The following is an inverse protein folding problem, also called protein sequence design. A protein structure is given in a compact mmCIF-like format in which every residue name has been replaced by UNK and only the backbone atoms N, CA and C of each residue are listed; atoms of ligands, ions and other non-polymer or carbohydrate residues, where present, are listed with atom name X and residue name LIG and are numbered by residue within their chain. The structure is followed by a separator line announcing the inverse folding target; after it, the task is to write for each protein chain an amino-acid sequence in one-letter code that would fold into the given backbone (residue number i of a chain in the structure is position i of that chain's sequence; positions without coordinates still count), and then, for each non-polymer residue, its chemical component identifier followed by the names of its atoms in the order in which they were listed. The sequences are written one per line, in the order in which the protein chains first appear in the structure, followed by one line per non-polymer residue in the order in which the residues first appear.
data_IF_466724545819
#
_entry.id   IF_466724545819
#
_cell.length_a   1.000
_cell.length_b   1.000
_cell.length_c   1.000
_cell.angle_alpha   90.00
_cell.angle_beta   90.00
_cell.angle_gamma   90.00
#
_symmetry.space_group_name_H-M   'P 1'
#
loop_
_entity.id
_entity.type
_entity.pdbx_description
1 polymer ?
#
# COMPACT_ATOMS: atom_id res chain seq x y z
N UNK A 1 -28.69 11.51 11.60
CA UNK A 1 -28.03 10.85 10.83
C UNK A 1 -26.74 11.08 9.99
N UNK A 2 -25.88 11.38 9.58
CA UNK A 2 -24.97 12.07 8.73
C UNK A 2 -25.07 10.86 7.61
N UNK A 3 -25.55 11.37 6.40
CA UNK A 3 -25.15 10.66 5.19
C UNK A 3 -23.54 10.73 5.00
N UNK A 4 -23.09 9.15 4.80
CA UNK A 4 -21.95 8.88 4.58
C UNK A 4 -21.56 8.97 3.03
N UNK A 5 -20.99 9.91 2.65
CA UNK A 5 -20.69 10.42 1.43
C UNK A 5 -19.87 8.63 0.77
N UNK A 6 -21.06 8.22 -0.27
CA UNK A 6 -20.77 7.54 -1.05
C UNK A 6 -19.22 7.52 -1.53
N UNK A 7 -18.98 8.63 -2.44
CA UNK A 7 -17.78 8.63 -2.71
C UNK A 7 -16.29 8.87 -2.04
N UNK A 8 -16.28 9.48 -0.91
CA UNK A 8 -15.29 9.51 0.12
C UNK A 8 -15.09 8.10 0.53
N UNK A 9 -16.06 7.25 0.53
CA UNK A 9 -15.56 5.75 0.65
C UNK A 9 -14.75 5.01 -0.20
N UNK A 10 -15.51 5.63 -1.64
CA UNK A 10 -14.85 4.36 -2.80
C UNK A 10 -13.65 5.81 -2.93
N UNK A 11 -13.52 6.61 -3.08
CA UNK A 11 -11.96 7.55 -3.05
C UNK A 11 -11.18 6.72 -2.07
N UNK A 12 -11.07 6.69 -0.60
CA UNK A 12 -10.27 6.38 0.28
C UNK A 12 -10.14 4.78 -0.54
N UNK A 13 -10.83 3.80 -0.11
CA UNK A 13 -10.89 2.54 -0.71
C UNK A 13 -10.29 1.94 -2.14
N UNK A 14 -10.57 3.21 -3.27
CA UNK A 14 -9.12 3.16 -4.51
C UNK A 14 -7.76 3.23 -4.12
N UNK A 15 -7.56 4.26 -3.23
CA UNK A 15 -6.17 4.26 -2.52
C UNK A 15 -5.43 3.73 -1.84
N UNK A 16 -6.45 2.58 -1.35
CA UNK A 16 -5.45 1.36 -0.73
C UNK A 16 -6.00 1.80 0.86
N UNK A 17 -6.46 2.58 1.44
CA UNK A 17 -6.77 2.96 2.69
C UNK A 17 -7.69 1.67 3.15
N UNK A 18 -7.23 1.71 4.29
CA UNK A 18 -7.69 0.17 5.28
C UNK A 18 -9.06 0.36 5.77
N UNK A 19 -10.05 -0.94 5.84
CA UNK A 19 -11.17 -0.15 6.06
C UNK A 19 -11.58 0.14 7.97
N UNK A 20 -10.66 -0.22 8.22
CA UNK A 20 -10.44 0.30 9.59
C UNK A 20 -9.72 1.98 9.58
N UNK A 21 -9.45 2.05 9.33
CA UNK A 21 -8.96 3.39 8.79
C UNK A 21 -10.19 4.83 8.55
N UNK A 22 -11.22 3.87 7.15
CA UNK A 22 -11.89 4.64 6.52
C UNK A 22 -12.99 4.46 7.95
N UNK A 23 -13.32 3.73 8.57
CA UNK A 23 -13.98 3.85 10.00
C UNK A 23 -13.96 4.41 10.69
N UNK A 24 -12.63 4.98 11.13
CA UNK A 24 -11.95 6.42 12.49
C UNK A 24 -12.27 7.57 11.51
N UNK A 25 -11.79 8.05 10.56
CA UNK A 25 -11.82 8.74 9.64
C UNK A 25 -13.19 9.52 9.39
N UNK A 26 -14.01 8.50 8.85
CA UNK A 26 -15.67 8.94 8.56
C UNK A 26 -16.80 8.68 9.64
N UNK A 27 -15.71 8.44 10.95
CA UNK A 27 -16.39 7.92 12.00
C UNK A 27 -18.30 7.23 11.71
N UNK A 28 -17.76 6.07 10.95
CA UNK A 28 -18.84 4.59 10.29
C UNK A 28 -18.59 3.57 10.81
N UNK A 29 -19.45 2.81 10.41
CA UNK A 29 -19.53 1.64 11.21
C UNK A 29 -18.76 0.47 9.68
N UNK A 30 -18.29 -0.61 9.85
CA UNK A 30 -17.65 -1.45 9.09
C UNK A 30 -19.20 -1.93 8.12
N UNK A 31 -19.92 -2.49 8.68
CA UNK A 31 -21.15 -2.57 8.17
C UNK A 31 -21.97 -1.21 7.03
N UNK A 32 -21.77 -0.06 7.07
CA UNK A 32 -22.01 1.05 6.29
C UNK A 32 -21.07 1.51 4.88
N UNK A 33 -19.47 0.72 5.61
CA UNK A 33 -18.12 0.78 4.41
C UNK A 33 -18.74 -0.43 3.38
N UNK A 34 -18.98 -1.56 4.12
CA UNK A 34 -19.52 -3.03 3.31
C UNK A 34 -20.42 -2.85 2.63
N UNK A 35 -21.78 -2.16 2.69
CA UNK A 35 -22.75 -1.78 2.46
C UNK A 35 -22.80 -1.05 1.25
N UNK A 36 -22.15 -0.02 1.27
CA UNK A 36 -21.50 1.34 0.27
C UNK A 36 -21.07 0.69 -1.04
N UNK A 37 -19.46 -0.86 -0.70
CA UNK A 37 -18.52 -1.18 -1.46
C UNK A 37 -19.80 -2.33 -2.34
N UNK A 38 -20.60 -3.02 -1.60
CA UNK A 38 -21.46 -4.04 -2.20
C UNK A 38 -22.07 -3.32 -2.87
N UNK A 39 -23.24 -1.89 -2.34
CA UNK A 39 -23.89 -1.14 -3.27
C UNK A 39 -23.31 -0.76 -4.68
N UNK A 40 -21.85 -0.31 -4.48
CA UNK A 40 -21.09 0.11 -5.63
C UNK A 40 -20.95 -0.72 -6.61
N UNK A 41 -20.76 -1.99 -6.33
CA UNK A 41 -20.35 -3.66 -7.14
C UNK A 41 -21.81 -3.66 -7.91
N UNK A 42 -22.56 -3.76 -7.11
CA UNK A 42 -23.95 -4.36 -7.97
C UNK A 42 -24.46 -3.43 -8.84
N UNK A 43 -24.15 -2.10 -8.55
CA UNK A 43 -24.44 -0.70 -9.41
C UNK A 43 -23.65 -0.92 -10.58
N UNK A 44 -22.14 -1.70 -10.61
CA UNK A 44 -21.86 -1.60 -12.08
C UNK A 44 -21.14 -2.86 -12.57
N UNK A 45 -22.54 -3.65 -11.97
CA UNK A 45 -22.46 -5.05 -12.54
C UNK A 45 -22.91 -5.37 -13.69
N UNK A 46 -22.56 -5.94 -14.74
CA UNK A 46 -22.82 -6.32 -16.05
C UNK A 46 -23.48 -7.79 -16.14
N UNK A 47 -24.10 -8.16 -17.25
CA UNK A 47 -24.61 -9.83 -17.53
C UNK A 47 -23.74 -10.65 -17.01
N UNK A 48 -21.99 -10.36 -17.86
CA UNK A 48 -21.33 -11.78 -17.17
C UNK A 48 -19.79 -10.79 -16.59
N UNK A 49 -20.34 -9.98 -16.21
CA UNK A 49 -18.69 -8.78 -16.46
C UNK A 49 -18.80 -7.74 -15.42
N UNK A 50 -17.96 -6.65 -14.92
CA UNK A 50 -17.87 -5.46 -14.17
C UNK A 50 -17.67 -4.48 -15.47
N UNK A 51 -18.43 -3.25 -14.81
CA UNK A 51 -18.33 -1.74 -15.40
C UNK A 51 -16.44 -1.55 -15.95
N UNK A 52 -16.05 -0.67 -16.78
CA UNK A 52 -14.60 -0.79 -16.12
C UNK A 52 -14.38 0.23 -15.21
N UNK A 53 -15.29 1.29 -14.89
CA UNK A 53 -14.87 2.11 -13.34
C UNK A 53 -14.59 1.25 -12.51
N UNK A 54 -15.58 0.14 -12.04
CA UNK A 54 -14.99 -0.70 -11.02
C UNK A 54 -13.95 -1.58 -11.50
N UNK A 55 -13.53 -2.00 -12.61
CA UNK A 55 -12.34 -2.59 -12.80
C UNK A 55 -11.22 -1.47 -12.45
N UNK A 56 -11.38 -0.51 -13.05
CA UNK A 56 -10.38 0.57 -12.28
C UNK A 56 -10.15 0.49 -10.72
N UNK A 57 -11.21 1.26 -10.09
CA UNK A 57 -11.04 0.98 -8.51
C UNK A 57 -10.22 0.03 -7.95
N UNK A 58 -10.55 -1.74 -8.61
CA UNK A 58 -9.62 -2.71 -8.28
C UNK A 58 -8.41 -2.64 -8.66
N UNK A 59 -7.82 -1.83 -9.86
CA UNK A 59 -6.51 -1.64 -10.19
C UNK A 59 -6.26 -1.31 -9.64
N UNK A 60 -6.17 0.20 -9.19
CA UNK A 60 -5.99 1.39 -8.20
C UNK A 60 -5.57 0.88 -7.07
N UNK A 61 -6.79 0.08 -6.57
CA UNK A 61 -6.08 -0.93 -4.89
C UNK A 61 -5.34 -1.13 -5.17
N UNK A 62 -5.15 -2.69 -6.29
CA UNK A 62 -4.01 -3.73 -6.32
C UNK A 62 -2.48 -2.49 -6.51
N UNK A 63 -2.65 -1.24 -6.78
CA UNK A 63 -1.41 -0.57 -7.20
C UNK A 63 -0.66 -0.11 -5.98
N UNK A 64 -1.64 0.22 -5.12
CA UNK A 64 -1.47 0.74 -3.65
C UNK A 64 -1.18 -0.47 -2.65
N UNK A 65 -0.41 -1.62 -3.19
CA UNK A 65 -0.31 -2.73 -2.71
C UNK A 65 -1.05 -4.13 -1.95
N UNK A 66 -2.67 -3.41 -1.86
CA UNK A 66 -3.39 -3.65 -1.61
C UNK A 66 -3.57 -5.94 -1.48
N UNK A 67 -3.27 -6.47 -1.02
CA UNK A 67 -3.22 -7.98 -1.27
C UNK A 67 -4.47 -8.33 -2.02
N UNK A 68 -4.68 -8.80 -3.58
CA UNK A 68 -6.10 -9.26 -4.44
C UNK A 68 -6.59 -10.21 -3.19
N UNK A 69 -6.13 -10.98 -2.73
CA UNK A 69 -6.89 -11.52 -1.89
C UNK A 69 -7.80 -10.77 -0.85
N UNK A 70 -7.48 -9.74 -0.20
CA UNK A 70 -8.01 -8.78 0.78
C UNK A 70 -9.11 -8.09 -0.26
N UNK A 71 -8.72 -7.52 -1.33
CA UNK A 71 -9.83 -6.83 -2.39
C UNK A 71 -10.48 -7.91 -2.38
N UNK A 72 -10.63 -9.15 -3.15
CA UNK A 72 -11.81 -9.95 -3.17
C UNK A 72 -12.54 -10.57 -1.94
N UNK A 73 -12.29 -10.32 -1.26
CA UNK A 73 -13.17 -10.76 0.42
C UNK A 73 -13.98 -9.23 0.68
N UNK A 74 -13.00 -7.59 0.62
CA UNK A 74 -13.29 -6.71 0.97
C UNK A 74 -14.94 -6.73 -0.21
N UNK A 75 -14.44 -6.85 -1.66
CA UNK A 75 -15.99 -6.65 -2.47
C UNK A 75 -16.70 -7.87 -2.63
N UNK A 76 -16.50 -9.04 -2.33
CA UNK A 76 -17.17 -10.36 -2.24
C UNK A 76 -17.58 -10.63 -3.87
N UNK A 77 -15.83 -10.84 -4.33
CA UNK A 77 -15.58 -10.93 -5.73
C UNK A 77 -14.64 -12.53 -5.75
N UNK A 78 -14.58 -12.91 -6.61
CA UNK A 78 -13.50 -14.38 -7.20
C UNK A 78 -12.35 -13.24 -7.16
N UNK A 79 -11.17 -13.79 -6.81
CA UNK A 79 -9.40 -13.26 -6.80
C UNK A 79 -9.18 -13.48 -8.60
N UNK A 80 -10.06 -14.17 -9.17
CA UNK A 80 -9.65 -14.50 -10.57
C UNK A 80 -10.36 -13.33 -11.00
N UNK A 81 -11.35 -12.32 -10.97
CA UNK A 81 -11.91 -10.99 -11.28
C UNK A 81 -11.19 -10.14 -11.01
N UNK A 82 -10.48 -10.12 -9.58
CA UNK A 82 -9.19 -8.67 -9.15
C UNK A 82 -8.00 -9.25 -10.41
N UNK A 83 -7.63 -10.25 -10.43
CA UNK A 83 -6.80 -10.51 -11.42
C UNK A 83 -6.68 -10.18 -12.66
N UNK A 84 -8.22 -10.53 -13.47
CA UNK A 84 -8.66 -9.84 -14.48
C UNK A 84 -8.06 -8.68 -14.89
N UNK A 85 -9.16 -7.90 -13.68
CA UNK A 85 -9.17 -6.19 -13.48
C UNK A 85 -7.87 -5.74 -13.77
N UNK A 86 -6.66 -6.20 -12.95
CA UNK A 86 -5.68 -5.42 -13.15
C UNK A 86 -4.93 -6.04 -14.04
N UNK A 87 -4.83 -6.98 -14.96
CA UNK A 87 -4.43 -7.24 -15.87
C UNK A 87 -4.72 -6.29 -17.30
N UNK A 88 -6.34 -5.87 -17.33
CA UNK A 88 -6.99 -5.24 -17.88
C UNK A 88 -6.46 -3.46 -17.64
N UNK A 89 -6.48 -3.14 -16.14
CA UNK A 89 -5.96 -1.94 -16.15
C UNK A 89 -5.07 -1.43 -15.48
N UNK A 90 -4.02 -1.81 -14.71
CA UNK A 90 -3.09 -2.54 -13.97
C UNK A 90 -1.95 -2.15 -14.53
N UNK A 91 -1.74 -2.24 -16.03
CA UNK A 91 -0.82 -1.79 -17.05
C UNK A 91 -0.30 -0.71 -17.63
N UNK A 92 -2.11 -0.26 -17.85
CA UNK A 92 -2.22 1.30 -18.29
C UNK A 92 -2.04 2.36 -17.48
N UNK A 93 -1.73 1.99 -15.99
CA UNK A 93 -1.46 2.71 -14.97
C UNK A 93 0.04 2.40 -14.89
N UNK A 94 1.01 2.18 -15.79
CA UNK A 94 2.45 1.90 -15.64
C UNK A 94 2.87 3.45 -15.61
N UNK A 95 3.02 4.07 -14.52
CA UNK A 95 3.09 5.89 -13.99
C UNK A 95 2.63 5.35 -12.51
N UNK A 96 3.13 4.84 -11.87
CA UNK A 96 3.10 5.06 -10.10
C UNK A 96 4.01 3.97 -9.42
N UNK A 97 4.98 4.01 -9.25
CA UNK A 97 5.48 3.72 -8.04
C UNK A 97 4.83 3.90 -6.69
N UNK A 98 5.49 2.63 -5.56
CA UNK A 98 3.84 2.58 -4.75
C UNK A 98 4.92 2.30 -3.82
N UNK A 99 4.54 2.89 -2.74
CA UNK A 99 5.47 3.23 -1.24
C UNK A 99 5.92 1.62 -0.35
N UNK A 100 5.54 0.42 -0.87
CA UNK A 100 5.89 -0.74 -0.51
C UNK A 100 7.14 -1.14 -0.85
N UNK A 101 7.52 -0.83 -2.38
CA UNK A 101 8.98 -0.89 -2.23
C UNK A 101 9.87 -0.06 -1.99
N UNK A 102 9.65 0.73 -1.33
CA UNK A 102 10.72 2.13 -0.88
C UNK A 102 12.01 1.16 0.34
N UNK A 103 11.70 -0.16 1.15
CA UNK A 103 12.15 -0.77 1.92
C UNK A 103 12.10 -2.40 1.75
N UNK A 104 13.45 -2.76 2.20
CA UNK A 104 13.65 -4.28 2.19
C UNK A 104 14.21 -4.62 3.29
N UNK A 105 13.30 -5.16 3.90
CA UNK A 105 14.06 -5.99 4.74
C UNK A 105 15.26 -7.04 5.00
N UNK A 106 15.87 -6.98 5.95
CA UNK A 106 17.36 -7.03 5.71
C UNK A 106 17.53 -8.10 7.01
N UNK A 107 17.74 -9.56 6.71
CA UNK A 107 17.98 -10.03 7.56
C UNK A 107 19.18 -10.85 8.01
N UNK A 108 19.18 -11.65 9.41
CA UNK A 108 20.73 -11.76 9.83
C UNK A 108 21.61 -10.39 10.98
N UNK A 109 21.22 -9.39 10.96
CA UNK A 109 21.59 -8.22 11.33
C UNK A 109 21.20 -7.92 12.71
N UNK A 110 21.89 -7.35 13.46
CA UNK A 110 21.70 -7.05 14.82
C UNK A 110 21.45 -5.45 15.74
N UNK A 111 22.54 -4.79 14.17
CA UNK A 111 22.86 -3.40 15.00
C UNK A 111 22.97 -2.55 13.29
N UNK A 112 23.14 -1.28 13.40
CA UNK A 112 23.79 -0.52 12.30
C UNK A 112 24.68 0.09 12.89
N UNK A 113 26.05 -0.47 13.40
CA UNK A 113 27.28 0.01 13.70
C UNK A 113 27.89 -0.25 12.47
N UNK A 114 27.44 -0.91 11.57
CA UNK A 114 28.19 -1.26 10.73
C UNK A 114 27.44 -1.03 9.06
N UNK A 115 27.77 -0.63 7.93
CA UNK A 115 26.56 -1.48 6.50
C UNK A 115 26.82 -2.51 6.23
N UNK A 116 25.07 -2.89 6.72
CA UNK A 116 24.70 -4.39 6.26
C UNK A 116 25.93 -5.11 5.15
N UNK A 117 25.84 -3.91 4.00
CA UNK A 117 25.89 -4.55 2.60
C UNK A 117 27.74 -4.52 2.45
N UNK A 118 28.58 -3.38 2.75
CA UNK A 118 30.10 -3.47 2.25
C UNK A 118 31.06 -3.73 3.92
N UNK A 119 30.01 -3.76 5.11
CA UNK A 119 30.32 -4.05 6.37
C UNK A 119 31.54 -2.81 6.69
N UNK A 120 31.50 -1.84 6.45
CA UNK A 120 32.00 -0.73 6.29
C UNK A 120 31.72 -0.06 7.61
N UNK A 121 32.64 0.32 8.59
CA UNK A 121 32.72 1.15 9.73
C UNK A 121 32.14 3.08 9.47
N UNK A 122 32.00 3.22 8.12
CA UNK A 122 32.20 5.00 7.85
C UNK A 122 30.60 5.01 7.26
N UNK A 123 29.91 4.90 8.57
CA UNK A 123 28.67 5.05 8.35
C UNK A 123 27.83 5.97 9.25
N UNK A 124 27.25 7.19 8.71
CA UNK A 124 26.58 8.22 9.55
C UNK A 124 25.30 8.25 10.26
N UNK A 125 25.11 8.48 11.44
CA UNK A 125 23.69 8.64 11.77
C UNK A 125 22.98 9.44 11.17
N UNK A 126 21.34 8.94 10.68
CA UNK A 126 20.68 10.15 10.08
C UNK A 126 19.12 9.39 11.13
N UNK A 127 17.92 10.41 11.16
CA UNK A 127 17.44 9.99 11.28
C UNK A 127 16.13 10.51 9.83
N UNK A 128 15.82 9.32 9.60
CA UNK A 128 14.50 8.73 8.47
C UNK A 128 12.59 8.60 8.78
N UNK A 129 12.40 9.37 8.09
CA UNK A 129 10.81 9.45 8.11
C UNK A 129 10.17 8.72 7.46
N UNK A 130 9.59 7.62 8.51
CA UNK A 130 9.44 6.39 7.60
C UNK A 130 7.86 6.17 7.91
N UNK A 131 6.81 6.54 7.20
CA UNK A 131 5.72 6.41 7.38
C UNK A 131 4.71 7.37 8.54
N UNK A 132 5.22 8.52 8.65
CA UNK A 132 5.31 9.28 9.39
C UNK A 132 6.05 8.88 11.46
N UNK A 133 6.55 7.64 11.26
CA UNK A 133 7.43 7.77 12.56
C UNK A 133 8.82 7.98 12.08
N UNK A 134 9.57 8.50 13.02
CA UNK A 134 10.70 8.66 13.29
C UNK A 134 11.61 7.55 13.34
N UNK A 135 12.46 7.33 12.71
CA UNK A 135 13.47 5.95 12.90
C UNK A 135 14.63 6.12 12.56
N UNK A 136 15.73 5.79 13.59
CA UNK A 136 17.49 5.84 13.62
C UNK A 136 17.62 5.23 12.57
N UNK A 137 18.56 5.31 11.74
CA UNK A 137 19.31 4.57 10.67
C UNK A 137 20.64 5.39 10.40
N UNK A 138 21.03 4.64 9.25
CA UNK A 138 22.41 5.04 8.93
C UNK A 138 22.80 5.56 7.35
N UNK A 139 23.68 6.64 7.03
CA UNK A 139 23.97 6.56 5.82
C UNK A 139 25.50 5.94 5.52
N UNK A 140 25.83 5.13 4.54
CA UNK A 140 27.09 4.40 4.56
C UNK A 140 27.95 5.19 3.50
N UNK A 141 28.99 5.51 3.64
CA UNK A 141 29.73 6.91 3.29
C UNK A 141 30.67 6.16 2.29
N UNK A 142 30.66 4.48 2.00
CA UNK A 142 31.45 4.02 1.29
C UNK A 142 30.67 3.24 0.20
N UNK A 143 29.40 3.08 0.05
CA UNK A 143 28.38 2.39 -1.01
C UNK A 143 27.33 3.18 -1.40
N UNK A 144 26.74 4.47 -0.20
CA UNK A 144 25.97 5.08 -0.53
C UNK A 144 24.51 4.41 -0.11
N UNK A 145 24.54 3.48 0.51
CA UNK A 145 23.13 2.80 0.69
C UNK A 145 22.58 3.55 2.07
N UNK A 146 21.48 3.50 2.51
CA UNK A 146 20.94 3.90 3.57
C UNK A 146 19.99 2.81 4.26
N UNK A 147 19.98 2.95 5.58
CA UNK A 147 19.25 1.78 6.24
C UNK A 147 18.66 2.68 7.92
N UNK A 148 18.01 1.97 7.95
CA UNK A 148 16.98 1.81 9.35
C UNK A 148 16.28 1.04 10.06
N UNK A 149 15.95 1.07 11.56
CA UNK A 149 15.53 -0.05 12.52
C UNK A 149 14.10 0.56 12.71
N UNK A 150 12.90 -0.36 12.85
CA UNK A 150 12.03 0.09 12.63
C UNK A 150 11.20 -1.12 13.91
N UNK A 151 10.47 -0.96 15.11
CA UNK A 151 10.46 -2.23 15.80
C UNK A 151 11.41 -3.71 16.02
N UNK A 152 12.47 -3.39 16.41
CA UNK A 152 13.84 -4.54 16.00
C UNK A 152 14.05 -5.13 14.98
N UNK A 153 14.14 -4.97 13.44
CA UNK A 153 13.87 -4.97 12.40
C UNK A 153 14.92 -4.18 11.67
N UNK A 154 15.73 -4.37 10.62
CA UNK A 154 16.03 -3.29 10.00
C UNK A 154 15.99 -3.33 8.62
N UNK A 155 16.18 -2.27 7.82
CA UNK A 155 15.44 -2.14 6.23
C UNK A 155 16.77 -1.49 5.48
N UNK A 156 16.42 -1.53 4.22
CA UNK A 156 17.21 -0.82 3.24
C UNK A 156 16.49 0.32 2.27
N UNK A 157 16.81 1.13 2.36
CA UNK A 157 16.34 2.43 1.64
C UNK A 157 16.40 2.22 0.13
N UNK A 158 15.38 1.60 -0.84
CA UNK A 158 15.41 1.10 -1.83
C UNK A 158 15.04 2.86 -3.03
N UNK A 159 16.33 3.56 -2.90
CA UNK A 159 16.31 4.79 -3.37
C UNK A 159 16.22 5.26 -4.94
N UNK A 160 16.04 4.26 -5.62
CA UNK A 160 15.26 4.00 -7.15
C UNK A 160 13.96 4.08 -6.89
N UNK A 161 13.13 4.49 -5.98
CA UNK A 161 11.66 4.40 -5.89
C UNK A 161 11.34 5.69 -4.72
N UNK A 162 12.24 6.32 -4.84
CA UNK A 162 12.55 7.55 -3.93
C UNK A 162 12.45 9.04 -5.08
N UNK A 163 11.42 9.51 -5.37
CA UNK A 163 11.34 10.64 -6.13
C UNK A 163 11.20 11.73 -5.23
#
# INVERSE_FOLDING_TARGET
MSQIEEEKVLDAFSKGVGILVIQEELSCLESDISRILIKYKEKNRQKNSFSDDFKKLIAERDMHNVPRKTIATELRINVATVSKACKQFGQKTKGRVSSYNLYSEIVGINNLKRCPNCNSEKVNRIESLVRNFNTSGIFCMDCGNEYFELKGKFYHINFEYID
#
